data_IF_880535188426
#
_entry.id   IF_880535188426
#
_cell.length_a   1.000
_cell.length_b   1.000
_cell.length_c   1.000
_cell.angle_alpha   90.00
_cell.angle_beta   90.00
_cell.angle_gamma   90.00
#
_symmetry.space_group_name_H-M   'P 1'
#
loop_
_entity.id
_entity.type
_entity.pdbx_description
1 polymer ?
#
# COMPACT_ATOMS: atom_id res chain seq x y z
N UNK A 1 10.41 5.14 -27.92
CA UNK A 1 10.87 4.84 -26.75
C UNK A 1 10.22 3.68 -26.39
N UNK A 2 10.78 2.44 -26.18
CA UNK A 2 10.26 1.50 -25.70
C UNK A 2 9.83 0.72 -24.44
N UNK A 3 8.98 0.91 -23.67
CA UNK A 3 7.94 1.04 -22.68
C UNK A 3 9.13 0.18 -21.29
N UNK A 4 9.36 -1.28 -22.08
CA UNK A 4 10.00 -2.41 -21.17
C UNK A 4 11.19 -2.76 -22.25
N UNK A 5 12.19 -3.12 -21.97
CA UNK A 5 13.69 -2.99 -22.63
C UNK A 5 13.98 -4.06 -23.03
N UNK A 6 12.96 -5.49 -21.53
CA UNK A 6 12.77 -6.60 -21.79
C UNK A 6 12.09 -7.16 -22.76
N UNK A 7 11.44 -6.56 -23.71
CA UNK A 7 10.57 -6.74 -24.63
C UNK A 7 11.64 -6.79 -26.29
N UNK A 8 12.61 -6.04 -26.14
CA UNK A 8 13.28 -5.63 -27.38
C UNK A 8 13.89 -6.72 -28.12
N UNK A 9 14.33 -7.88 -27.40
CA UNK A 9 14.78 -9.21 -27.29
C UNK A 9 13.73 -10.31 -27.94
N UNK A 10 12.71 -10.03 -27.52
CA UNK A 10 11.58 -11.21 -27.96
C UNK A 10 10.94 -11.53 -29.04
N UNK A 11 10.95 -12.51 -29.90
CA UNK A 11 10.27 -12.79 -31.28
C UNK A 11 9.60 -14.00 -31.02
N UNK A 12 8.52 -14.32 -30.37
CA UNK A 12 7.60 -15.44 -30.41
C UNK A 12 7.13 -15.46 -31.74
N UNK A 13 7.12 -16.32 -32.77
CA UNK A 13 7.00 -16.73 -34.56
C UNK A 13 5.78 -17.45 -34.03
N UNK A 14 5.18 -18.73 -32.59
CA UNK A 14 4.17 -19.03 -33.25
C UNK A 14 3.18 -18.93 -31.29
N UNK A 15 2.42 -19.11 -31.97
CA UNK A 15 1.24 -18.83 -30.40
C UNK A 15 1.75 -20.39 -29.02
N UNK A 16 2.55 -20.89 -29.67
CA UNK A 16 2.99 -21.56 -28.27
C UNK A 16 4.25 -21.52 -27.69
N UNK A 17 4.57 -20.27 -28.67
CA UNK A 17 6.22 -19.66 -27.92
C UNK A 17 5.64 -18.38 -26.93
N UNK A 18 4.61 -17.91 -28.19
CA UNK A 18 4.04 -16.61 -26.83
C UNK A 18 3.73 -16.80 -25.79
N UNK A 19 3.02 -18.19 -25.33
CA UNK A 19 2.07 -18.76 -24.35
C UNK A 19 3.09 -18.92 -23.27
N UNK A 20 4.27 -19.57 -23.91
CA UNK A 20 5.31 -19.94 -23.06
C UNK A 20 6.18 -18.43 -22.56
N UNK A 21 6.41 -17.57 -23.56
CA UNK A 21 7.20 -16.37 -22.95
C UNK A 21 5.89 -15.42 -22.00
N UNK A 22 4.59 -15.23 -21.87
CA UNK A 22 3.93 -15.52 -20.74
C UNK A 22 3.76 -15.87 -19.64
N UNK A 23 4.15 -17.31 -19.87
CA UNK A 23 4.30 -17.90 -18.53
C UNK A 23 5.02 -17.40 -17.85
N UNK A 24 6.41 -17.32 -18.48
CA UNK A 24 7.89 -17.19 -17.73
C UNK A 24 8.07 -15.29 -17.27
N UNK A 25 7.01 -15.16 -18.08
CA UNK A 25 6.58 -13.12 -17.08
C UNK A 25 6.19 -13.67 -15.79
N UNK A 26 4.88 -13.95 -16.00
CA UNK A 26 4.07 -13.98 -15.01
C UNK A 26 4.98 -14.74 -13.57
N UNK A 27 5.46 -16.11 -14.19
CA UNK A 27 6.34 -16.40 -12.84
C UNK A 27 7.31 -15.45 -12.39
N UNK A 28 8.33 -14.83 -13.05
CA UNK A 28 8.73 -13.67 -13.17
C UNK A 28 8.16 -12.74 -12.19
N UNK A 29 7.51 -12.44 -12.75
CA UNK A 29 6.32 -11.27 -12.10
C UNK A 29 6.57 -11.51 -10.37
N UNK A 30 5.47 -13.08 -10.67
CA UNK A 30 5.38 -13.47 -8.81
C UNK A 30 6.31 -13.38 -7.79
N UNK A 31 7.28 -13.65 -8.86
CA UNK A 31 8.82 -13.96 -7.51
C UNK A 31 9.05 -12.81 -7.16
N UNK A 32 9.40 -11.87 -8.28
CA UNK A 32 9.79 -10.68 -7.95
C UNK A 32 8.42 -9.34 -7.07
N UNK A 33 7.57 -10.02 -6.57
CA UNK A 33 6.41 -9.48 -5.79
C UNK A 33 5.77 -10.51 -4.53
N UNK A 34 6.58 -11.61 -4.26
CA UNK A 34 6.24 -12.54 -3.34
C UNK A 34 6.08 -11.83 -2.09
N UNK A 35 6.71 -11.30 -2.17
CA UNK A 35 7.06 -9.97 -0.63
C UNK A 35 6.01 -9.30 -0.58
N UNK A 36 5.41 -8.64 -1.88
CA UNK A 36 4.42 -7.63 -1.55
C UNK A 36 3.06 -8.76 -1.30
N UNK A 37 2.86 -10.06 -1.69
CA UNK A 37 1.60 -10.77 -1.73
C UNK A 37 1.85 -11.42 0.01
N UNK A 38 3.05 -11.41 0.45
CA UNK A 38 2.92 -11.83 2.07
C UNK A 38 2.60 -11.09 2.71
N UNK A 39 2.85 -9.43 2.32
CA UNK A 39 2.69 -8.08 2.96
C UNK A 39 1.16 -7.67 3.25
N UNK A 40 0.39 -8.37 1.88
CA UNK A 40 -0.87 -8.30 1.70
C UNK A 40 -1.56 -9.04 2.42
N UNK A 41 -1.05 -10.36 2.84
CA UNK A 41 -2.10 -11.08 3.86
C UNK A 41 -1.55 -10.87 5.32
N UNK A 42 -0.57 -10.32 5.18
CA UNK A 42 -0.71 -9.37 6.84
C UNK A 42 -2.14 -7.89 6.85
N UNK A 43 -1.81 -7.26 5.69
CA UNK A 43 -2.34 -6.22 5.60
C UNK A 43 -4.02 -6.13 5.88
N UNK A 44 -4.52 -7.57 5.34
CA UNK A 44 -5.70 -8.20 5.34
C UNK A 44 -6.20 -9.09 6.52
N UNK A 45 -5.50 -9.11 6.96
CA UNK A 45 -5.44 -9.64 8.62
C UNK A 45 -6.25 -8.41 9.47
N UNK A 46 -5.17 -7.19 9.39
CA UNK A 46 -5.97 -5.85 10.14
C UNK A 46 -7.33 -5.30 9.04
N UNK A 47 -7.25 -4.90 7.92
CA UNK A 47 -8.26 -4.32 7.37
C UNK A 47 -9.71 -5.42 7.63
N UNK A 48 -9.72 -6.82 7.98
CA UNK A 48 -10.87 -6.98 8.34
C UNK A 48 -10.68 -8.33 9.19
N UNK A 49 -10.22 -7.69 10.54
CA UNK A 49 -9.97 -7.53 12.23
C UNK A 49 -11.47 -8.53 12.55
N UNK A 50 -12.10 -8.21 12.35
CA UNK A 50 -13.64 -8.43 12.99
C UNK A 50 -14.12 -9.70 11.88
N UNK A 51 -13.32 -9.40 10.43
CA UNK A 51 -14.40 -10.85 9.65
C UNK A 51 -13.56 -12.13 9.56
N UNK A 52 -12.35 -12.17 9.87
CA UNK A 52 -11.50 -12.38 9.31
C UNK A 52 -11.71 -14.30 9.91
N UNK A 53 -10.94 -15.51 9.47
CA UNK A 53 -11.05 -16.06 10.21
C UNK A 53 -10.11 -16.36 11.14
N UNK A 54 -10.22 -17.09 12.17
CA UNK A 54 -8.99 -17.30 12.98
C UNK A 54 -8.09 -18.53 12.38
N UNK A 55 -8.64 -19.34 11.76
CA UNK A 55 -7.82 -20.37 10.96
C UNK A 55 -6.82 -19.76 9.90
N UNK A 56 -7.21 -18.58 9.54
CA UNK A 56 -6.61 -17.52 8.38
C UNK A 56 -5.56 -16.56 9.16
N UNK A 57 -5.53 -16.90 9.94
CA UNK A 57 -4.10 -15.88 10.95
C UNK A 57 -3.44 -16.79 11.41
N UNK A 58 -1.94 -15.79 11.73
CA UNK A 58 -0.64 -16.91 12.20
C UNK A 58 -1.33 -16.83 13.74
N UNK A 59 -0.27 -18.47 14.12
CA UNK A 59 -0.98 -18.63 15.47
C UNK A 59 -0.46 -17.48 16.17
N UNK A 60 0.04 -17.13 16.61
CA UNK A 60 0.41 -15.83 17.59
C UNK A 60 -0.61 -14.72 17.50
N UNK A 61 -1.37 -15.01 16.84
CA UNK A 61 -2.53 -13.67 16.60
C UNK A 61 -3.80 -14.46 16.47
N UNK A 62 -4.10 -15.83 16.73
CA UNK A 62 -5.41 -16.70 16.32
C UNK A 62 -6.10 -16.13 17.93
N UNK A 63 -5.87 -16.38 19.27
CA UNK A 63 -6.17 -16.25 20.36
C UNK A 63 -6.77 -14.65 20.37
N UNK A 64 -5.75 -13.64 19.80
CA UNK A 64 -5.99 -12.15 20.21
C UNK A 64 -7.01 -11.90 19.05
N UNK A 65 -7.31 -12.38 18.00
CA UNK A 65 -8.30 -12.15 17.19
C UNK A 65 -9.58 -12.37 17.74
N UNK A 66 -9.82 -13.62 18.31
CA UNK A 66 -10.06 -14.60 19.01
C UNK A 66 -11.40 -13.63 20.01
N UNK A 67 -10.23 -13.06 21.08
CA UNK A 67 -10.87 -12.58 22.58
C UNK A 67 -10.94 -10.76 21.54
N UNK A 68 -10.59 -10.79 20.59
CA UNK A 68 -11.34 -9.22 19.91
C UNK A 68 -12.22 -9.25 19.29
N UNK A 69 -12.59 -10.41 18.60
CA UNK A 69 -14.03 -10.89 18.12
C UNK A 69 -15.27 -11.09 18.75
N UNK A 70 -14.90 -11.67 19.89
CA UNK A 70 -15.75 -11.85 20.65
C UNK A 70 -16.61 -10.64 21.80
N UNK A 71 -15.74 -9.19 21.79
CA UNK A 71 -16.25 -8.01 22.22
C UNK A 71 -17.17 -7.38 20.92
N UNK A 72 -18.43 -7.13 21.52
CA UNK A 72 -19.50 -7.28 20.33
C UNK A 72 -19.86 -5.75 20.52
N UNK A 73 -18.90 -4.93 21.53
CA UNK A 73 -19.57 -3.43 21.77
C UNK A 73 -18.55 -2.65 20.54
N UNK A 74 -17.45 -3.34 20.77
CA UNK A 74 -16.07 -2.74 19.55
C UNK A 74 -16.31 -3.58 18.54
N UNK A 75 -17.04 -4.44 17.84
CA UNK A 75 -17.79 -5.23 16.73
C UNK A 75 -18.61 -3.87 15.92
N UNK A 76 -19.65 -3.62 16.97
CA UNK A 76 -20.55 -2.31 16.28
C UNK A 76 -20.02 -1.23 16.30
N UNK A 77 -18.86 -0.78 16.97
CA UNK A 77 -17.79 0.57 16.63
C UNK A 77 -17.13 0.49 15.46
N UNK A 78 -16.46 -0.92 15.34
CA UNK A 78 -15.79 -0.98 13.73
C UNK A 78 -16.56 -0.80 13.12
N UNK A 79 -17.85 -0.89 12.58
CA UNK A 79 -18.79 -0.79 11.51
C UNK A 79 -19.25 1.15 11.45
N UNK A 80 -18.95 1.65 12.73
CA UNK A 80 -18.95 3.04 12.42
C UNK A 80 -18.15 4.38 12.59
N UNK A 81 -16.95 3.19 12.61
CA UNK A 81 -15.39 4.09 12.83
C UNK A 81 -14.73 3.68 11.71
N UNK A 82 -13.51 5.00 11.22
CA UNK A 82 -12.35 4.68 10.46
C UNK A 82 -11.84 3.27 10.96
N UNK A 83 -11.07 2.08 10.48
CA UNK A 83 -10.30 1.56 10.52
C UNK A 83 -9.12 2.03 11.53
N UNK A 84 -8.02 3.39 11.55
CA UNK A 84 -7.35 3.90 11.91
C UNK A 84 -7.87 4.33 13.18
N UNK A 85 -9.03 4.74 13.73
CA UNK A 85 -9.87 5.10 14.74
C UNK A 85 -9.96 3.80 15.30
N UNK A 86 -10.45 2.92 15.01
CA UNK A 86 -11.05 1.68 16.09
C UNK A 86 -9.48 0.83 16.35
N UNK A 87 -8.55 0.98 15.87
CA UNK A 87 -7.31 0.95 16.37
C UNK A 87 -6.47 1.18 17.22
N UNK A 88 -6.80 3.08 17.41
CA UNK A 88 -5.84 3.89 18.00
C UNK A 88 -6.89 3.57 19.51
N UNK A 89 -8.22 3.92 19.36
CA UNK A 89 -9.14 3.79 20.35
C UNK A 89 -9.65 2.71 21.33
N UNK A 90 -9.46 1.53 20.62
CA UNK A 90 -10.26 0.35 21.05
C UNK A 90 -9.14 -1.13 21.14
N UNK A 91 -8.29 -1.16 20.08
CA UNK A 91 -6.56 -1.57 20.66
C UNK A 91 -6.01 -1.25 21.30
N UNK A 92 -6.48 -1.67 22.82
CA UNK A 92 -5.98 -1.36 23.82
C UNK A 92 -4.23 -1.63 24.18
N UNK A 93 -3.65 -0.62 24.32
CA UNK A 93 -1.77 -1.70 24.44
C UNK A 93 -1.94 -2.52 25.32
N UNK A 94 -2.50 -2.43 26.70
CA UNK A 94 -2.62 -3.75 27.74
C UNK A 94 -3.05 -4.86 27.15
N UNK A 95 -4.12 -4.76 26.50
CA UNK A 95 -4.82 -6.19 26.44
C UNK A 95 -4.49 -6.72 25.10
N UNK A 96 -3.94 -5.78 24.14
CA UNK A 96 -3.83 -6.61 22.56
C UNK A 96 -2.52 -5.65 22.26
N UNK A 97 -1.33 -5.58 22.89
CA UNK A 97 0.21 -4.91 22.31
C UNK A 97 0.63 -5.67 21.07
N UNK A 98 0.44 -6.82 21.05
CA UNK A 98 0.71 -7.16 19.61
C UNK A 98 0.11 -6.65 18.40
N UNK A 99 -0.85 -6.92 18.72
CA UNK A 99 -2.17 -6.62 17.98
C UNK A 99 -2.54 -4.90 17.26
N UNK A 100 -2.17 -4.45 18.04
CA UNK A 100 -1.83 -2.38 18.25
C UNK A 100 -0.67 -2.75 17.66
N UNK A 101 0.38 -2.86 17.60
CA UNK A 101 1.55 -2.80 17.47
C UNK A 101 2.09 -3.17 15.50
N UNK A 102 1.13 -4.51 15.14
CA UNK A 102 0.79 -4.60 13.92
C UNK A 102 -0.16 -3.78 13.22
N UNK A 103 -1.45 -3.18 13.94
CA UNK A 103 -2.12 -2.11 13.16
C UNK A 103 -1.43 -0.71 12.92
N UNK A 104 -0.42 -0.28 13.83
CA UNK A 104 0.08 1.07 13.88
C UNK A 104 1.55 0.91 12.61
N UNK A 105 1.78 -0.63 12.54
CA UNK A 105 2.96 -0.64 11.80
C UNK A 105 2.37 -0.30 10.11
N UNK A 106 1.45 -1.26 10.01
CA UNK A 106 0.69 -0.99 8.89
C UNK A 106 -0.14 0.34 8.47
N UNK A 107 -0.70 1.02 9.57
CA UNK A 107 -1.28 2.06 9.27
C UNK A 107 0.32 3.57 8.73
N UNK A 108 1.09 3.28 9.42
CA UNK A 108 2.23 4.15 8.97
C UNK A 108 2.54 3.51 7.69
N UNK A 109 2.50 2.59 7.53
CA UNK A 109 3.19 2.52 5.90
C UNK A 109 2.33 2.83 4.58
N UNK A 110 1.14 3.02 5.35
CA UNK A 110 0.04 3.73 4.13
C UNK A 110 0.59 5.31 4.32
N UNK A 111 0.11 5.54 5.20
CA UNK A 111 0.76 7.07 6.26
C UNK A 111 1.83 7.79 5.16
N UNK A 112 3.06 7.01 5.18
CA UNK A 112 4.23 7.12 5.04
C UNK A 112 4.42 7.27 3.26
N UNK A 113 3.55 6.44 2.31
CA UNK A 113 3.27 6.34 1.16
C UNK A 113 2.14 7.56 0.69
N UNK A 114 1.63 7.66 1.63
CA UNK A 114 0.44 9.10 0.91
C UNK A 114 1.22 10.51 1.13
N UNK A 115 1.78 10.42 2.31
CA UNK A 115 2.26 11.59 2.63
C UNK A 115 4.33 11.70 1.86
N UNK A 116 4.45 10.34 1.21
CA UNK A 116 5.57 10.65 0.23
C UNK A 116 5.01 11.15 -1.36
N UNK A 117 3.90 10.73 -2.12
CA UNK A 117 2.66 10.70 -2.90
C UNK A 117 2.74 12.38 -2.79
N UNK A 118 1.85 12.80 -1.26
CA UNK A 118 1.94 13.94 -1.76
C UNK A 118 2.61 15.40 -1.89
N UNK A 119 3.92 15.50 -1.32
CA UNK A 119 5.42 15.45 -1.25
C UNK A 119 6.00 15.60 -2.78
N UNK A 120 5.71 14.62 -3.37
CA UNK A 120 6.41 14.32 -4.78
C UNK A 120 5.14 14.95 -5.48
N UNK A 121 4.24 15.72 -5.38
CA UNK A 121 2.98 16.19 -6.21
C UNK A 121 3.01 17.40 -5.85
N UNK A 122 3.63 17.61 -4.26
CA UNK A 122 4.01 19.17 -4.37
C UNK A 122 5.64 19.66 -5.08
N UNK A 123 6.31 18.63 -5.31
CA UNK A 123 7.54 19.40 -5.86
C UNK A 123 7.44 19.35 -7.00
N UNK A 124 6.45 18.58 -7.71
CA UNK A 124 5.84 19.28 -9.37
C UNK A 124 5.31 20.12 -9.67
N UNK A 125 4.78 20.19 -9.06
CA UNK A 125 3.41 21.40 -8.59
C UNK A 125 4.56 22.92 -8.36
N UNK A 126 5.52 22.51 -7.39
CA UNK A 126 6.75 23.35 -7.39
C UNK A 126 7.61 24.03 -8.20
N UNK A 127 8.16 22.66 -9.18
CA UNK A 127 8.78 22.60 -10.46
C UNK A 127 8.06 23.62 -11.46
N UNK A 128 6.74 23.01 -11.53
CA UNK A 128 5.93 23.87 -12.67
C UNK A 128 5.72 25.24 -12.78
N UNK A 129 5.61 25.48 -10.99
CA UNK A 129 5.54 26.94 -10.84
C UNK A 129 6.35 27.57 -10.72
N UNK A 130 7.87 27.18 -10.36
CA UNK A 130 9.15 27.80 -10.49
C UNK A 130 9.96 27.81 -11.90
N UNK A 131 9.53 27.07 -13.23
CA UNK A 131 9.29 26.93 -14.41
C UNK A 131 8.43 27.88 -15.18
N UNK A 132 7.34 28.55 -14.75
CA UNK A 132 6.42 29.37 -15.35
C UNK A 132 7.22 30.23 -14.82
N UNK A 133 8.07 30.94 -13.87
CA UNK A 133 8.72 32.24 -13.48
C UNK A 133 9.52 32.58 -13.84
N UNK A 134 10.27 31.12 -14.86
CA UNK A 134 11.47 32.07 -15.31
C UNK A 134 11.26 32.47 -17.24
N UNK A 135 10.32 32.50 -17.68
CA UNK A 135 10.05 33.29 -19.19
C UNK A 135 9.28 34.56 -19.70
N UNK A 136 8.55 34.94 -18.44
CA UNK A 136 7.54 36.34 -18.77
C UNK A 136 8.24 37.49 -17.61
N UNK A 137 8.85 37.40 -17.08
CA UNK A 137 9.56 38.33 -15.65
C UNK A 137 10.91 38.45 -15.75
N UNK A 138 11.53 38.48 -16.70
CA UNK A 138 12.60 38.91 -17.11
C UNK A 138 12.75 39.73 -18.48
N UNK A 139 11.33 39.97 -18.86
CA UNK A 139 11.48 41.29 -20.03
C UNK A 139 10.77 42.62 -19.77
N UNK A 140 10.76 42.93 -18.53
CA UNK A 140 10.12 44.74 -17.44
C UNK A 140 11.50 45.17 -16.40
N UNK A 141 12.49 44.96 -17.54
CA UNK A 141 13.39 46.12 -16.00
C UNK A 141 14.51 46.51 -17.50
N UNK A 142 14.17 46.95 -18.56
CA UNK A 142 14.85 48.37 -19.65
C UNK A 142 14.00 48.51 -20.37
N UNK A 143 14.29 49.92 -20.80
CA UNK A 143 13.20 51.15 -20.85
C UNK A 143 11.72 51.39 -20.28
N UNK A 144 11.85 52.41 -19.88
CA UNK A 144 12.06 53.88 -19.70
C UNK A 144 12.63 54.44 -18.12
#
# INVERSE_FOLDING_TARGET
MVHFPTLEGQKPSTTLEYAGEYEKRIEAFNERFKDVKNKQVESNIFAATFSVKPADVPDNLQHRILHLQSNDELKVRNNNLPLLEVCKCYISNDEFPTLRRHALKYTSVFRTTYCCEQFFSNLTIAESTCSRLTNENLEKSSCE
#
